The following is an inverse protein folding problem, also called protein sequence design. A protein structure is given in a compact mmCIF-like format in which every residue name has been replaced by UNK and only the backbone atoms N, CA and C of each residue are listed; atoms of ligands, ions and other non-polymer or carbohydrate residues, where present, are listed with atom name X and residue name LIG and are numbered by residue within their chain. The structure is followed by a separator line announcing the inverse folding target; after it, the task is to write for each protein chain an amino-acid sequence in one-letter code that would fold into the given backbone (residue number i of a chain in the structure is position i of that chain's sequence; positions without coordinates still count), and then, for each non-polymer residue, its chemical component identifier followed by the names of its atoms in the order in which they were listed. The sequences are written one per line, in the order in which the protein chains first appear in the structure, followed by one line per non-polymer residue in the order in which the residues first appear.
data_IF_120281348377
#
_entry.id   IF_120281348377
#
_cell.length_a   1.000
_cell.length_b   1.000
_cell.length_c   1.000
_cell.angle_alpha   90.00
_cell.angle_beta   90.00
_cell.angle_gamma   90.00
#
_symmetry.space_group_name_H-M   'P 1'
#
loop_
_entity.id
_entity.type
_entity.pdbx_description
1 polymer ?
#
# COMPACT_ATOMS: atom_id res chain seq x y z
N UNK A 1 6.44 15.18 24.91
CA UNK A 1 5.63 14.86 24.31
C UNK A 1 5.85 14.59 23.18
N UNK A 2 4.83 13.28 22.61
CA UNK A 2 5.05 12.90 21.26
C UNK A 2 5.14 13.66 19.89
N UNK A 3 5.75 13.16 19.43
CA UNK A 3 5.94 13.69 17.87
C UNK A 3 5.06 14.44 17.17
N UNK A 4 4.72 15.20 16.45
CA UNK A 4 3.54 15.36 15.42
C UNK A 4 3.79 14.34 13.95
N UNK A 5 3.35 14.03 13.60
CA UNK A 5 3.34 13.60 12.16
C UNK A 5 2.18 14.86 11.11
N UNK A 6 2.83 15.67 10.65
CA UNK A 6 2.58 16.59 9.57
C UNK A 6 1.85 15.76 8.09
N UNK A 7 1.55 16.85 7.22
CA UNK A 7 1.52 16.86 5.83
C UNK A 7 2.47 17.01 4.90
N UNK A 8 2.91 16.14 4.15
CA UNK A 8 3.87 16.47 2.88
C UNK A 8 3.61 16.83 2.09
N UNK A 9 3.39 18.38 1.72
CA UNK A 9 3.04 19.26 0.65
C UNK A 9 3.98 20.59 0.06
N UNK A 10 3.92 20.28 -1.16
CA UNK A 10 4.91 21.28 -1.88
C UNK A 10 6.79 21.11 -1.36
N UNK A 11 6.32 19.90 -1.17
CA UNK A 11 8.22 19.26 -0.15
C UNK A 11 8.38 19.73 0.87
N UNK A 12 7.65 19.89 1.60
CA UNK A 12 7.86 20.27 3.02
C UNK A 12 7.00 19.66 3.76
N UNK A 13 7.08 19.69 5.01
CA UNK A 13 6.12 19.35 6.31
C UNK A 13 5.19 20.52 6.33
N UNK A 14 3.59 19.98 6.50
CA UNK A 14 2.75 21.28 6.66
C UNK A 14 2.23 20.94 7.77
N UNK A 15 1.70 21.83 8.83
CA UNK A 15 0.77 21.54 9.69
C UNK A 15 -0.55 21.53 9.16
N UNK A 16 -1.35 21.08 9.71
CA UNK A 16 -2.67 20.56 9.26
C UNK A 16 -3.14 21.80 9.45
N UNK A 17 -4.69 21.97 8.68
CA UNK A 17 -5.64 23.55 9.21
C UNK A 17 -6.21 23.01 10.07
N UNK A 18 -6.08 21.57 10.89
CA UNK A 18 -7.10 21.73 11.76
C UNK A 18 -6.81 21.18 13.16
N UNK A 19 -7.28 21.10 14.29
CA UNK A 19 -6.69 20.65 15.35
C UNK A 19 -6.91 19.13 15.48
N UNK A 20 -7.18 18.68 14.86
CA UNK A 20 -7.69 17.01 15.21
C UNK A 20 -6.32 16.08 14.56
N UNK A 21 -6.11 15.54 15.74
CA UNK A 21 -4.79 14.36 15.73
C UNK A 21 -5.43 12.97 15.86
N UNK A 22 -4.50 11.76 15.31
CA UNK A 22 -4.83 10.26 16.09
C UNK A 22 -4.13 9.83 16.56
N UNK A 23 -3.78 8.79 17.75
CA UNK A 23 -2.81 8.54 18.03
C UNK A 23 -2.19 7.26 16.95
N UNK A 24 -0.78 7.30 17.05
CA UNK A 24 -0.13 6.28 16.43
C UNK A 24 0.72 5.53 17.86
N UNK A 25 0.34 3.93 17.81
CA UNK A 25 0.97 3.41 18.36
C UNK A 25 1.72 2.81 18.03
N UNK A 26 2.83 1.72 19.21
CA UNK A 26 3.79 1.02 19.38
C UNK A 26 2.71 -0.02 19.59
N UNK A 27 2.31 -0.73 18.74
CA UNK A 27 1.65 -2.24 18.53
C UNK A 27 2.43 -3.12 19.99
N UNK A 28 3.49 -3.48 19.75
CA UNK A 28 4.48 -4.37 20.72
C UNK A 28 3.97 -3.49 21.68
N UNK A 29 4.25 -2.66 22.89
CA UNK A 29 3.89 -1.95 24.12
C UNK A 29 2.56 -1.05 24.28
N UNK A 30 2.12 -0.75 23.01
CA UNK A 30 0.71 -0.52 23.62
C UNK A 30 0.63 0.89 23.13
N UNK A 31 1.64 1.49 23.69
CA UNK A 31 1.92 2.81 24.22
C UNK A 31 1.56 3.57 22.77
N UNK A 32 1.56 4.93 22.67
CA UNK A 32 1.35 6.13 22.01
C UNK A 32 2.91 6.48 21.73
N UNK A 33 3.14 6.20 20.62
CA UNK A 33 4.63 6.57 19.79
C UNK A 33 4.66 8.49 19.28
N UNK A 34 3.32 8.30 18.75
CA UNK A 34 3.26 10.20 17.79
C UNK A 34 1.90 10.13 17.97
N UNK A 35 1.42 11.57 17.42
CA UNK A 35 0.49 11.64 17.03
C UNK A 35 0.03 12.00 15.18
N UNK A 36 -0.33 11.84 14.76
CA UNK A 36 -0.96 12.11 12.82
C UNK A 36 -1.49 13.14 13.44
N UNK A 37 -1.85 14.01 12.05
CA UNK A 37 -2.48 15.10 12.01
C UNK A 37 -3.72 14.47 10.67
N UNK A 38 -4.75 15.11 11.50
CA UNK A 38 -6.31 14.69 10.75
C UNK A 38 -6.52 15.33 9.86
N UNK A 39 -6.04 15.86 8.38
CA UNK A 39 -6.57 16.37 7.59
C UNK A 39 -7.86 16.70 7.17
N UNK A 40 -8.15 17.86 6.19
CA UNK A 40 -9.45 18.34 6.01
C UNK A 40 -9.80 18.50 4.70
N UNK A 41 -10.83 19.01 3.86
CA UNK A 41 -10.75 18.96 2.14
C UNK A 41 -9.38 20.23 2.15
N UNK A 42 -9.70 21.45 3.16
CA UNK A 42 -8.52 22.86 2.95
C UNK A 42 -6.97 22.15 2.59
N UNK A 43 -6.99 20.66 4.13
CA UNK A 43 -5.21 20.71 3.09
C UNK A 43 -5.30 19.79 2.01
N UNK A 44 -6.21 19.01 1.38
CA UNK A 44 -6.22 18.56 -0.04
C UNK A 44 -6.10 19.51 -1.17
N UNK A 45 -6.97 20.45 -0.45
CA UNK A 45 -6.94 21.79 -1.56
C UNK A 45 -5.19 22.05 -2.07
N UNK A 46 -5.00 22.40 -1.04
CA UNK A 46 -3.36 22.90 -0.87
C UNK A 46 -2.45 22.18 -1.39
N UNK A 47 -3.00 19.97 -1.24
CA UNK A 47 -1.79 19.67 -1.87
C UNK A 47 -2.27 19.17 -3.47
N UNK A 48 -3.79 19.38 -3.78
CA UNK A 48 -4.02 19.48 -5.34
C UNK A 48 -3.33 21.07 -6.09
N UNK A 49 -3.63 21.86 -4.95
CA UNK A 49 -3.09 23.14 -5.87
C UNK A 49 -1.53 23.13 -5.99
N UNK A 50 -0.85 22.30 -5.13
CA UNK A 50 0.58 22.26 -5.40
C UNK A 50 0.90 21.59 -6.42
N UNK A 51 -0.10 20.10 -6.71
CA UNK A 51 0.42 19.12 -7.29
C UNK A 51 -0.36 19.47 -8.99
N UNK A 52 -1.07 20.74 -9.20
CA UNK A 52 -1.67 20.55 -10.09
C UNK A 52 -0.58 22.06 -11.20
N UNK A 53 -0.08 22.89 -10.30
CA UNK A 53 1.06 23.76 -10.39
C UNK A 53 2.70 23.10 -11.30
N UNK A 54 2.87 21.88 -9.95
CA UNK A 54 3.96 21.14 -10.60
C UNK A 54 3.12 20.38 -11.97
N UNK A 55 2.36 19.75 -12.29
CA UNK A 55 2.30 18.83 -13.26
C UNK A 55 2.03 19.46 -14.48
N UNK A 56 1.87 21.05 -14.66
CA UNK A 56 2.74 22.10 -15.86
C UNK A 56 4.11 21.72 -16.58
N UNK A 57 4.57 21.82 -15.19
CA UNK A 57 6.39 21.14 -15.56
C UNK A 57 6.68 19.84 -15.80
N UNK A 58 6.21 18.54 -14.89
CA UNK A 58 6.61 17.74 -14.82
C UNK A 58 6.00 17.13 -16.58
N UNK A 59 5.09 17.28 -16.35
CA UNK A 59 4.10 16.65 -17.75
C UNK A 59 5.01 16.97 -19.10
N UNK A 60 5.66 18.13 -19.27
CA UNK A 60 6.74 18.21 -19.93
C UNK A 60 8.48 17.68 -19.82
N UNK A 61 8.74 17.03 -19.07
CA UNK A 61 9.75 16.33 -18.54
C UNK A 61 9.75 15.53 -19.37
N UNK A 62 11.17 14.83 -19.75
CA UNK A 62 11.22 13.85 -20.84
C UNK A 62 11.30 12.68 -20.17
N UNK A 63 11.34 11.49 -20.71
CA UNK A 63 11.40 10.17 -19.74
C UNK A 63 12.10 9.57 -19.12
N UNK A 64 13.23 9.57 -20.44
CA UNK A 64 14.35 9.60 -19.72
C UNK A 64 15.25 10.54 -18.60
N UNK A 65 14.41 11.78 -18.41
CA UNK A 65 14.83 12.81 -17.04
C UNK A 65 14.09 11.77 -15.98
N UNK A 66 12.81 11.68 -16.10
CA UNK A 66 12.00 11.60 -15.34
C UNK A 66 12.58 9.89 -14.80
N UNK A 67 13.14 9.16 -15.30
CA UNK A 67 13.59 7.71 -15.02
C UNK A 67 14.96 7.71 -14.27
N UNK A 68 15.69 9.10 -14.65
CA UNK A 68 17.38 9.13 -13.82
C UNK A 68 17.07 8.89 -12.44
N UNK A 69 15.53 10.06 -11.98
CA UNK A 69 14.95 10.02 -10.54
C UNK A 69 15.02 8.71 -9.75
N UNK A 70 14.36 7.65 -10.65
CA UNK A 70 13.86 6.70 -9.80
C UNK A 70 15.20 5.47 -9.57
N UNK A 71 16.46 5.83 -10.39
CA UNK A 71 17.57 5.04 -10.36
C UNK A 71 18.41 5.66 -9.39
N UNK A 72 18.17 7.07 -9.38
CA UNK A 72 18.62 7.51 -7.74
C UNK A 72 17.23 7.26 -6.40
N UNK A 73 16.46 7.22 -6.89
CA UNK A 73 15.16 7.30 -5.53
C UNK A 73 15.85 5.74 -5.25
N UNK A 74 15.95 5.01 -6.06
CA UNK A 74 15.73 3.10 -5.79
C UNK A 74 17.56 3.32 -4.61
N UNK A 75 18.18 3.87 -5.48
CA UNK A 75 19.98 3.83 -4.47
C UNK A 75 19.17 4.42 -3.14
N UNK A 76 18.45 5.22 -2.34
CA UNK A 76 18.21 5.78 -1.65
C UNK A 76 17.03 4.76 -0.52
N UNK A 77 16.48 4.28 -1.24
CA UNK A 77 16.03 3.47 -0.99
C UNK A 77 16.15 2.05 -0.12
N UNK A 78 17.71 1.85 -0.60
CA UNK A 78 18.66 0.97 -0.59
C UNK A 78 19.31 1.07 0.98
N UNK A 79 19.86 3.04 0.71
CA UNK A 79 20.74 3.34 1.92
C UNK A 79 19.65 3.41 2.66
N UNK A 80 18.67 3.73 2.86
CA UNK A 80 17.81 3.68 3.98
C UNK A 80 16.86 2.63 4.44
N UNK A 81 17.08 1.53 4.33
CA UNK A 81 16.48 0.17 3.90
C UNK A 81 16.34 -0.25 5.51
N UNK A 82 17.12 -0.17 6.35
CA UNK A 82 16.94 0.08 8.03
C UNK A 82 16.44 0.63 8.54
N UNK A 83 16.38 2.17 8.58
CA UNK A 83 15.28 3.02 8.74
C UNK A 83 13.77 2.82 8.35
N UNK A 84 14.18 2.30 6.66
CA UNK A 84 12.19 2.10 6.68
C UNK A 84 11.75 0.44 7.33
N UNK A 85 12.49 -0.42 7.48
CA UNK A 85 11.94 -1.34 8.07
C UNK A 85 11.84 -1.15 9.56
N UNK A 86 12.23 -0.69 10.47
CA UNK A 86 12.31 -0.13 11.85
C UNK A 86 11.18 0.77 11.55
N UNK A 87 10.66 1.69 10.74
CA UNK A 87 9.45 2.61 10.85
C UNK A 87 8.30 1.50 10.99
N UNK A 88 8.64 1.00 10.10
CA UNK A 88 7.42 -0.26 9.65
C UNK A 88 7.33 -1.06 10.81
N UNK A 89 8.15 -1.57 11.66
CA UNK A 89 7.80 -2.79 12.88
C UNK A 89 7.63 -1.85 13.93
N UNK A 90 8.14 -0.60 13.88
CA UNK A 90 7.30 0.45 15.26
C UNK A 90 6.14 0.62 14.71
N UNK A 91 5.31 1.43 14.00
CA UNK A 91 4.08 1.46 13.51
C UNK A 91 2.85 0.40 13.70
N UNK A 92 3.60 -0.57 13.24
CA UNK A 92 2.66 -1.89 12.26
C UNK A 92 3.06 -3.18 13.21
N UNK A 93 4.07 -3.21 14.08
CA UNK A 93 4.31 -4.29 14.52
C UNK A 93 4.66 -5.83 14.25
N UNK A 94 4.43 -5.94 12.82
CA UNK A 94 5.68 -6.90 12.09
C UNK A 94 6.83 -6.78 12.37
N UNK A 95 7.31 -8.36 12.18
CA UNK A 95 8.53 -8.82 12.51
C UNK A 95 9.14 -7.90 11.65
N UNK A 96 10.97 -7.52 11.61
CA UNK A 96 11.74 -7.09 10.64
C UNK A 96 12.00 -7.79 9.65
N UNK A 97 11.97 -9.17 9.71
CA UNK A 97 11.86 -9.89 7.78
C UNK A 97 11.27 -9.50 7.07
N UNK A 98 9.75 -9.64 8.01
CA UNK A 98 8.34 -9.54 7.21
C UNK A 98 8.25 -8.00 6.67
N UNK A 99 8.64 -6.94 7.71
CA UNK A 99 9.28 -5.45 7.17
C UNK A 99 9.74 -5.56 5.82
N UNK A 100 10.84 -5.85 6.07
CA UNK A 100 11.99 -5.84 4.86
C UNK A 100 11.66 -6.48 3.93
N UNK A 101 10.65 -7.64 3.72
CA UNK A 101 9.82 -8.18 2.73
C UNK A 101 8.92 -7.20 1.90
N UNK A 102 8.34 -6.53 2.65
CA UNK A 102 7.59 -5.46 2.33
C UNK A 102 7.72 -4.30 1.78
N UNK A 103 9.22 -3.89 2.10
CA UNK A 103 9.89 -2.81 1.12
C UNK A 103 10.77 -3.13 0.24
N UNK A 104 11.26 -4.79 0.12
CA UNK A 104 11.84 -4.86 -1.49
C UNK A 104 10.41 -5.04 -2.28
N UNK A 105 9.84 -6.17 -2.00
CA UNK A 105 8.35 -5.50 -2.81
C UNK A 105 8.39 -4.30 -3.42
N UNK A 106 8.23 -3.33 -2.73
CA UNK A 106 8.07 -2.24 -2.73
C UNK A 106 9.38 -1.41 -4.29
N UNK A 107 10.89 -1.80 -3.62
CA UNK A 107 11.60 -1.48 -4.30
C UNK A 107 11.63 -2.38 -6.01
N UNK A 108 11.47 -3.49 -6.03
CA UNK A 108 11.21 -4.14 -7.02
C UNK A 108 9.87 -3.07 -8.19
N UNK A 109 8.73 -2.76 -7.61
CA UNK A 109 8.21 -1.95 -8.52
C UNK A 109 9.18 -0.74 -9.19
N UNK A 110 10.21 0.04 -7.95
CA UNK A 110 10.63 1.13 -8.33
C UNK A 110 11.45 0.38 -9.27
N UNK A 111 12.30 -0.33 -9.27
CA UNK A 111 13.08 -1.36 -10.17
C UNK A 111 12.15 -1.86 -11.70
N UNK A 112 11.09 -1.90 -11.86
CA UNK A 112 10.40 -1.75 -13.23
C UNK A 112 10.29 -0.25 -13.63
N UNK A 113 10.01 0.53 -12.70
CA UNK A 113 9.98 1.84 -13.43
C UNK A 113 11.10 2.58 -13.80
N UNK A 114 12.17 2.30 -13.60
CA UNK A 114 13.67 2.37 -13.99
C UNK A 114 13.76 2.19 -15.63
N UNK A 115 13.02 1.39 -16.03
CA UNK A 115 12.50 0.88 -17.42
C UNK A 115 11.36 1.82 -18.54
N UNK A 116 10.82 2.71 -17.44
CA UNK A 116 9.73 3.52 -18.03
C UNK A 116 9.87 3.63 -19.24
N UNK A 117 11.08 4.47 -19.97
CA UNK A 117 11.91 4.86 -21.17
C UNK A 117 10.94 3.77 -22.05
N UNK A 118 11.16 2.51 -22.19
CA UNK A 118 10.54 0.83 -22.94
C UNK A 118 9.12 1.78 -22.96
N UNK A 119 8.46 1.26 -21.61
CA UNK A 119 7.03 1.24 -21.01
C UNK A 119 6.26 2.28 -21.98
N UNK A 120 6.60 3.12 -22.41
CA UNK A 120 5.74 4.77 -22.60
C UNK A 120 6.03 4.72 -24.33
N UNK A 121 6.41 3.98 -25.23
CA UNK A 121 6.47 4.02 -26.34
C UNK A 121 5.21 3.33 -27.04
N UNK A 122 4.75 4.76 -27.96
CA UNK A 122 3.83 4.21 -28.67
C UNK A 122 3.89 3.04 -29.80
N UNK A 123 2.72 2.98 -30.17
CA UNK A 123 2.60 1.88 -32.03
C UNK A 123 2.29 2.36 -32.65
N UNK A 124 2.43 2.31 -33.87
CA UNK A 124 2.90 2.68 -35.41
C UNK A 124 2.25 1.43 -36.30
N UNK A 125 1.63 1.53 -37.03
CA UNK A 125 0.42 0.79 -38.04
C UNK A 125 0.84 1.68 -39.16
N UNK A 126 1.42 1.28 -40.23
CA UNK A 126 1.50 1.43 -41.85
C UNK A 126 0.28 0.95 -42.50
N UNK A 127 -0.25 1.46 -43.34
CA UNK A 127 -1.23 1.51 -44.07
C UNK A 127 -2.97 0.53 -43.35
N UNK A 128 -2.76 0.96 -42.31
CA UNK A 128 -4.29 0.96 -41.90
C UNK A 128 -5.33 1.28 -43.10
N UNK A 129 -5.32 1.66 -43.64
CA UNK A 129 -6.26 1.75 -44.58
C UNK A 129 -5.71 2.50 -45.72
N UNK A 130 -6.07 2.64 -47.31
CA UNK A 130 -5.54 3.10 -48.55
C UNK A 130 -4.69 4.23 -48.32
N UNK A 131 -3.84 4.62 -48.17
CA UNK A 131 -2.83 5.97 -47.86
C UNK A 131 -3.02 6.44 -46.33
N UNK A 132 -3.04 5.59 -45.44
CA UNK A 132 -4.14 5.99 -44.02
C UNK A 132 -2.74 4.98 -42.93
N UNK A 133 -1.62 5.80 -42.16
CA UNK A 133 -0.99 5.15 -41.27
C UNK A 133 -1.62 5.83 -40.18
N UNK A 134 -1.34 4.73 -39.01
CA UNK A 134 -2.06 4.85 -37.36
C UNK A 134 -0.59 5.38 -36.58
N UNK A 135 -0.58 5.98 -36.08
CA UNK A 135 0.17 5.54 -34.18
C UNK A 135 -0.80 5.97 -33.21
N UNK A 136 -0.07 5.70 -32.00
CA UNK A 136 -0.60 5.91 -30.75
C UNK A 136 0.93 6.80 -29.86
N UNK A 137 0.03 7.82 -29.29
CA UNK A 137 1.41 8.30 -28.09
C UNK A 137 0.61 8.06 -26.65
N UNK A 138 0.93 8.14 -25.82
CA UNK A 138 0.89 7.54 -24.17
C UNK A 138 1.22 9.29 -23.74
N UNK A 139 0.46 9.30 -23.07
CA UNK A 139 0.23 11.27 -22.36
C UNK A 139 -0.57 10.61 -20.60
N UNK A 140 0.86 11.69 -20.50
CA UNK A 140 0.22 12.26 -18.62
C UNK A 140 -1.43 12.80 -18.86
N UNK A 141 -2.22 12.31 -17.61
CA UNK A 141 -3.78 12.90 -17.48
C UNK A 141 -3.69 13.49 -16.97
N UNK A 142 -2.85 14.00 -15.51
CA UNK A 142 -2.72 15.29 -14.51
C UNK A 142 -2.82 14.94 -13.25
N UNK A 143 -3.15 15.46 -12.09
CA UNK A 143 -3.12 14.96 -10.74
C UNK A 143 -3.87 13.19 -10.28
N UNK A 144 -2.98 12.40 -9.96
CA UNK A 144 -3.34 11.13 -9.59
C UNK A 144 -3.48 10.94 -8.10
N UNK A 145 -4.41 10.01 -7.58
CA UNK A 145 -4.21 9.76 -6.08
C UNK A 145 -4.08 8.57 -6.00
N UNK A 146 -3.85 8.22 -4.50
CA UNK A 146 -3.71 7.03 -3.73
C UNK A 146 -4.13 7.16 -2.54
N UNK A 147 -5.12 5.84 -1.91
CA UNK A 147 -5.40 5.87 -0.60
C UNK A 147 -4.90 4.53 -0.05
N UNK A 148 -3.73 4.22 1.19
CA UNK A 148 -3.14 3.00 1.14
C UNK A 148 -3.85 2.62 2.61
N UNK A 149 -3.69 0.76 2.61
CA UNK A 149 -3.55 0.31 4.25
C UNK A 149 -2.60 0.57 5.11
N UNK A 150 -2.90 0.38 5.85
CA UNK A 150 -1.88 -0.32 7.17
C UNK A 150 -0.53 -1.30 6.80
N UNK A 151 -1.86 -2.24 6.30
CA UNK A 151 -0.76 -3.70 6.01
C UNK A 151 0.45 -3.92 5.80
N UNK A 152 1.09 -2.93 4.28
CA UNK A 152 2.04 -3.05 3.84
C UNK A 152 2.30 -1.33 3.31
N UNK A 153 2.79 -0.39 4.75
CA UNK A 153 2.88 0.80 4.55
C UNK A 153 4.18 1.18 3.68
N UNK A 154 4.80 0.30 3.12
CA UNK A 154 5.84 0.97 2.50
C UNK A 154 5.47 0.62 0.62
N UNK A 155 5.21 -0.83 0.46
CA UNK A 155 4.64 -1.66 -0.63
C UNK A 155 3.52 -1.41 -1.43
N UNK A 156 2.66 -0.66 -0.52
CA UNK A 156 1.12 -0.48 -1.40
C UNK A 156 1.42 1.23 -1.66
N UNK A 157 2.26 1.73 -1.13
CA UNK A 157 2.42 3.30 -1.76
C UNK A 157 3.07 3.12 -3.32
N UNK A 158 3.98 2.74 -3.18
CA UNK A 158 5.10 2.06 -3.98
C UNK A 158 4.80 1.54 -4.95
N UNK A 159 3.65 0.53 -5.24
CA UNK A 159 2.89 0.20 -6.07
C UNK A 159 2.08 1.32 -7.03
N UNK A 160 1.95 2.86 -6.46
CA UNK A 160 0.30 3.48 -6.98
C UNK A 160 2.05 4.51 -7.40
N UNK A 161 2.16 5.34 -6.45
CA UNK A 161 2.91 6.61 -7.12
C UNK A 161 4.04 6.60 -7.99
N UNK A 162 4.91 5.62 -7.52
CA UNK A 162 6.01 5.90 -8.50
C UNK A 162 5.95 5.36 -10.40
N UNK A 163 4.80 4.84 -10.70
CA UNK A 163 4.28 4.48 -11.72
C UNK A 163 3.63 5.51 -12.48
N UNK A 164 2.61 6.19 -11.53
CA UNK A 164 2.09 7.37 -12.00
C UNK A 164 3.08 8.77 -12.16
N UNK A 165 3.97 9.00 -11.11
CA UNK A 165 5.09 9.84 -11.53
C UNK A 165 6.00 9.28 -12.72
N UNK A 166 6.49 8.77 -13.08
CA UNK A 166 7.03 8.12 -13.78
C UNK A 166 6.50 8.13 -15.36
N UNK A 167 5.10 8.09 -15.32
CA UNK A 167 4.52 8.24 -16.27
C UNK A 167 3.72 10.02 -16.47
N UNK A 168 4.75 11.02 -16.16
CA UNK A 168 4.31 12.10 -15.95
C UNK A 168 3.57 13.02 -15.45
N UNK A 169 2.72 11.81 -14.30
CA UNK A 169 1.59 12.75 -13.73
C UNK A 169 1.96 13.23 -12.25
N UNK A 170 1.71 13.93 -11.42
CA UNK A 170 1.83 14.40 -9.98
C UNK A 170 0.89 13.12 -9.38
N UNK A 171 0.61 13.34 -7.95
CA UNK A 171 0.62 12.65 -7.34
C UNK A 171 0.01 12.81 -5.77
N UNK A 172 -0.72 12.64 -5.04
CA UNK A 172 -1.31 12.80 -3.96
C UNK A 172 -1.80 11.60 -3.12
N UNK A 173 -0.77 11.22 -1.83
CA UNK A 173 -1.07 10.09 -1.40
C UNK A 173 -1.59 9.94 0.01
N UNK A 174 -2.68 9.34 0.58
CA UNK A 174 -3.08 9.10 1.56
C UNK A 174 -2.85 8.11 2.33
N UNK A 175 -2.19 7.96 3.38
CA UNK A 175 -1.27 6.58 3.70
C UNK A 175 -2.45 6.08 4.84
N UNK A 176 -2.42 4.88 5.26
CA UNK A 176 -3.16 4.50 6.57
C UNK A 176 -2.39 5.91 7.93
N UNK A 177 -3.71 6.23 8.89
CA UNK A 177 -3.19 7.17 10.19
C UNK A 177 -2.90 6.08 11.11
N UNK A 178 -2.50 4.82 11.37
CA UNK A 178 -1.99 4.06 11.91
C UNK A 178 -0.69 3.70 12.02
N UNK A 179 0.28 3.81 10.33
CA UNK A 179 1.44 3.68 10.46
C UNK A 179 2.05 4.84 9.55
N UNK A 180 1.56 5.88 9.25
CA UNK A 180 1.54 7.16 8.13
C UNK A 180 3.90 6.99 8.19
N UNK A 181 4.08 7.18 9.54
CA UNK A 181 5.90 7.45 9.35
C UNK A 181 6.70 6.80 7.62
N UNK A 182 6.40 5.42 7.41
CA UNK A 182 7.00 5.14 6.44
C UNK A 182 6.56 5.58 5.18
N UNK A 183 5.34 6.05 4.92
CA UNK A 183 5.06 6.77 3.63
C UNK A 183 5.04 8.49 3.82
N UNK A 184 5.61 9.36 4.50
CA UNK A 184 6.48 10.09 5.64
C UNK A 184 7.80 10.04 4.34
N UNK A 185 8.97 9.15 4.95
CA UNK A 185 9.75 9.18 4.52
C UNK A 185 10.29 8.42 3.02
N UNK A 186 9.03 7.90 2.72
CA UNK A 186 9.18 7.97 1.30
C UNK A 186 9.33 8.94 0.31
N UNK A 187 8.27 9.68 0.51
CA UNK A 187 7.94 10.87 0.10
C UNK A 187 9.35 12.19 -0.05
N UNK A 188 10.39 12.07 1.44
CA UNK A 188 11.22 12.81 1.69
C UNK A 188 12.43 12.46 0.67
N UNK A 189 12.97 11.22 0.62
CA UNK A 189 13.76 10.33 -0.07
C UNK A 189 13.34 10.02 -1.35
N UNK A 190 12.17 10.31 -1.77
CA UNK A 190 11.81 10.50 -3.67
C UNK A 190 12.20 12.27 -3.80
N UNK A 191 12.18 13.70 -3.26
CA UNK A 191 12.44 14.30 -3.29
C UNK A 191 14.27 14.80 -3.14
N UNK A 192 14.82 13.65 -2.19
CA UNK A 192 16.60 14.44 -2.34
C UNK A 192 16.77 13.02 -3.59
N UNK A 193 15.83 12.69 -4.19
CA UNK A 193 16.18 11.96 -5.02
C UNK A 193 16.07 12.64 -6.61
N UNK A 194 15.69 14.17 -6.49
CA UNK A 194 15.79 15.09 -7.32
C UNK A 194 14.39 15.41 -7.50
N UNK A 195 13.07 14.57 -6.91
CA UNK A 195 12.15 14.79 -7.94
C UNK A 195 11.27 16.34 -7.22
N UNK A 196 11.12 17.05 -8.26
CA UNK A 196 10.27 18.63 -8.11
C UNK A 196 9.02 18.56 -7.24
N UNK A 197 9.77 19.99 -6.11
CA UNK A 197 8.12 20.00 -5.24
C UNK A 197 7.43 20.09 -5.85
N UNK A 198 5.96 19.55 -5.34
CA UNK A 198 4.66 19.39 -5.09
C UNK A 198 4.23 18.12 -6.69
N UNK A 199 5.16 17.13 -7.16
CA UNK A 199 4.98 16.29 -7.90
C UNK A 199 4.28 15.18 -7.02
N UNK A 200 5.23 14.97 -5.58
CA UNK A 200 4.76 13.76 -4.66
C UNK A 200 4.16 15.09 -3.70
N UNK A 201 2.85 14.69 -3.16
CA UNK A 201 2.60 15.05 -1.87
C UNK A 201 1.54 13.94 -1.21
N UNK A 202 2.16 14.06 0.55
CA UNK A 202 1.47 13.14 1.43
C UNK A 202 0.30 13.90 1.86
N UNK A 203 -1.40 13.60 2.16
CA UNK A 203 -2.01 13.99 3.19
C UNK A 203 -2.55 12.88 3.98
N UNK A 204 -2.64 13.31 5.05
CA UNK A 204 -2.47 12.86 6.32
C UNK A 204 -4.10 12.50 6.85
N UNK A 205 -4.48 11.54 7.45
CA UNK A 205 -6.16 12.05 7.38
C UNK A 205 -7.03 10.46 7.46
N UNK A 206 -8.43 10.71 7.95
CA UNK A 206 -9.39 9.19 7.65
C UNK A 206 -10.45 9.87 6.40
N UNK A 207 -11.30 9.19 7.05
CA UNK A 207 -12.76 9.40 5.79
C UNK A 207 -13.09 10.18 5.01
N UNK A 208 -12.49 12.13 6.12
CA UNK A 208 -13.09 13.13 5.47
C UNK A 208 -11.98 13.53 4.44
N UNK A 209 -10.53 13.25 4.38
CA UNK A 209 -9.56 13.47 3.36
C UNK A 209 -9.94 12.43 2.13
N UNK A 210 -10.14 11.42 2.06
CA UNK A 210 -10.61 10.28 1.42
C UNK A 210 -12.14 10.67 0.82
N UNK A 211 -13.16 11.30 1.37
CA UNK A 211 -14.25 11.83 0.78
C UNK A 211 -14.29 13.21 -0.34
N UNK A 212 -12.95 13.96 0.64
CA UNK A 212 -12.56 15.01 -0.15
C UNK A 212 -11.94 14.71 -1.63
N UNK A 213 -10.74 14.16 -1.72
CA UNK A 213 -10.46 13.26 -3.00
C UNK A 213 -11.36 12.85 -4.16
N UNK A 214 -12.10 12.22 -3.72
CA UNK A 214 -13.30 11.46 -4.34
C UNK A 214 -14.10 12.55 -5.21
N UNK A 215 -14.26 13.22 -4.78
CA UNK A 215 -15.38 14.79 -5.26
C UNK A 215 -14.49 16.28 -6.03
N UNK A 216 -12.97 15.65 -5.44
CA UNK A 216 -12.29 16.63 -5.80
C UNK A 216 -12.15 16.87 -7.84
N UNK A 217 -12.65 17.70 -8.18
CA UNK A 217 -12.62 17.89 -9.68
C UNK A 217 -11.49 17.35 -10.73
N UNK A 218 -10.42 17.95 -10.18
CA UNK A 218 -8.94 17.90 -10.16
C UNK A 218 -7.92 17.37 -10.31
N UNK A 219 -8.72 16.15 -9.69
CA UNK A 219 -8.02 14.54 -9.52
C UNK A 219 -8.80 14.11 -10.28
N UNK A 220 -7.62 12.93 -11.22
CA UNK A 220 -8.30 12.93 -12.49
C UNK A 220 -8.49 10.84 -12.26
N UNK A 221 -7.43 10.46 -11.70
CA UNK A 221 -7.56 9.12 -10.68
C UNK A 221 -7.81 9.16 -9.65
N UNK A 222 -7.84 7.75 -9.04
CA UNK A 222 -8.23 7.00 -7.76
C UNK A 222 -7.84 5.72 -7.38
N UNK A 223 -6.66 5.44 -6.88
CA UNK A 223 -5.81 3.74 -6.75
C UNK A 223 -6.40 3.83 -5.15
N UNK A 224 -7.20 2.33 -5.16
CA UNK A 224 -7.44 2.35 -3.80
C UNK A 224 -6.99 0.69 -3.21
N UNK A 225 -6.54 0.97 -1.91
CA UNK A 225 -6.00 -0.80 -1.52
C UNK A 225 -6.70 -0.74 0.13
N UNK A 226 -7.76 -1.79 -0.06
CA UNK A 226 -8.31 -2.11 1.82
C UNK A 226 -9.61 -2.79 1.97
N UNK A 227 -10.63 -3.06 2.70
CA UNK A 227 -11.69 -3.41 2.83
C UNK A 227 -12.91 -3.35 1.67
N UNK A 228 -12.99 -4.60 1.85
CA UNK A 228 -13.93 -4.90 0.17
C UNK A 228 -14.89 -3.88 0.56
N UNK A 229 -16.33 -3.58 1.53
CA UNK A 229 -17.24 -2.50 1.63
C UNK A 229 -16.76 -1.13 1.28
N UNK A 230 -15.22 -0.70 1.58
CA UNK A 230 -14.49 0.52 1.45
C UNK A 230 -14.22 0.49 0.03
N UNK A 231 -13.64 -0.51 -0.41
CA UNK A 231 -13.69 -0.51 -1.94
C UNK A 231 -14.61 -0.30 -2.75
N UNK A 232 -15.78 -0.98 -2.54
CA UNK A 232 -17.47 -0.50 -3.32
C UNK A 232 -17.12 0.22 -3.39
N UNK A 233 -17.70 1.32 -1.68
CA UNK A 233 -18.10 2.72 -1.89
C UNK A 233 -17.07 3.51 -2.36
N UNK A 234 -15.87 3.47 -2.99
CA UNK A 234 -14.90 4.75 -3.57
C UNK A 234 -15.02 4.38 -4.78
N UNK A 235 -15.32 3.12 -4.99
CA UNK A 235 -15.20 2.49 -6.91
C UNK A 235 -16.40 3.59 -7.26
N UNK A 236 -17.70 3.37 -6.39
CA UNK A 236 -18.67 3.84 -6.82
C UNK A 236 -18.89 5.48 -7.09
N UNK A 237 -18.26 5.81 -5.40
CA UNK A 237 -18.47 7.34 -5.88
C UNK A 237 -17.21 8.44 -6.99
N UNK A 238 -15.97 7.66 -7.00
CA UNK A 238 -14.77 8.23 -7.79
C UNK A 238 -15.20 8.07 -9.59
N UNK A 239 -16.53 6.97 -9.86
CA UNK A 239 -16.62 6.52 -10.93
C UNK A 239 -17.98 7.57 -11.00
N UNK A 240 -18.60 7.47 -9.95
CA UNK A 240 -19.76 8.82 -10.28
C UNK A 240 -19.21 10.14 -10.28
N UNK A 241 -17.32 10.47 -10.31
CA UNK A 241 -17.36 11.83 -10.06
C UNK A 241 -16.15 11.87 -11.55
N UNK A 242 -16.69 10.79 -12.47
CA UNK A 242 -15.60 10.63 -13.73
C UNK A 242 -14.12 10.12 -13.32
N UNK A 243 -13.99 9.60 -12.25
CA UNK A 243 -12.19 9.30 -12.53
C UNK A 243 -11.73 8.04 -12.74
N UNK A 244 -10.74 8.11 -13.12
CA UNK A 244 -10.12 6.24 -13.38
C UNK A 244 -9.89 6.04 -12.15
N UNK A 245 -10.86 4.66 -11.68
CA UNK A 245 -10.75 4.38 -10.36
C UNK A 245 -9.93 2.76 -10.30
N UNK A 246 -9.35 2.29 -9.48
CA UNK A 246 -8.91 1.11 -9.56
C UNK A 246 -9.13 0.80 -7.85
N UNK A 247 -10.01 0.32 -7.24
CA UNK A 247 -10.48 -0.58 -5.96
C UNK A 247 -10.25 -1.83 -5.68
N UNK A 248 -8.82 -2.01 -5.27
CA UNK A 248 -8.80 -3.38 -4.44
C UNK A 248 -9.42 -3.76 -3.36
N UNK A 249 -10.14 -4.59 -3.10
CA UNK A 249 -10.74 -5.29 -1.75
C UNK A 249 -9.92 -6.22 -0.77
N UNK A 250 -10.67 -7.06 0.10
CA UNK A 250 -10.44 -8.42 0.53
C UNK A 250 -10.47 -9.26 0.04
N UNK A 251 -9.82 -10.52 0.58
CA UNK A 251 -9.54 -11.67 -0.46
C UNK A 251 -10.05 -12.68 1.02
N UNK A 252 -10.60 -13.96 0.36
CA UNK A 252 -10.56 -15.13 1.40
C UNK A 252 -9.68 -16.10 0.52
N UNK A 253 -8.53 -16.45 0.85
CA UNK A 253 -7.70 -16.76 0.20
C UNK A 253 -7.64 -18.43 0.44
N UNK A 254 -7.86 -19.62 -0.49
CA UNK A 254 -7.66 -21.05 -0.34
C UNK A 254 -6.40 -21.49 -0.66
N UNK A 255 -6.34 -22.57 0.15
CA UNK A 255 -5.15 -23.37 -0.12
C UNK A 255 -5.54 -24.91 -0.76
N UNK A 256 -5.62 -25.66 -1.86
CA UNK A 256 -5.80 -27.21 -1.92
C UNK A 256 -4.05 -28.15 -1.41
N UNK A 257 -4.16 -28.96 -0.77
CA UNK A 257 -3.45 -29.66 -0.36
C UNK A 257 -4.30 -31.00 -1.05
N UNK A 258 -3.51 -31.61 -1.83
CA UNK A 258 -3.59 -32.94 -2.62
C UNK A 258 -2.83 -34.40 -1.79
N UNK A 259 -2.86 -35.80 -1.89
CA UNK A 259 -2.39 -36.68 -1.00
C UNK A 259 -0.71 -36.67 -1.70
N UNK A 260 -0.33 -36.27 -2.49
CA UNK A 260 0.62 -36.49 -3.05
C UNK A 260 1.73 -34.96 -2.41
N UNK A 261 0.99 -34.07 -1.58
CA UNK A 261 1.96 -33.16 -1.29
C UNK A 261 2.90 -33.73 -0.25
N UNK A 262 4.11 -32.84 0.14
CA UNK A 262 5.30 -32.78 1.16
C UNK A 262 4.41 -32.55 2.20
N UNK A 263 3.84 -32.94 3.32
CA UNK A 263 3.03 -32.66 4.42
C UNK A 263 3.82 -31.57 5.47
N UNK A 264 5.63 -31.79 5.00
CA UNK A 264 6.43 -30.79 5.90
C UNK A 264 6.29 -29.95 5.27
N UNK A 265 6.69 -30.00 3.98
CA UNK A 265 6.62 -28.42 3.08
C UNK A 265 5.65 -27.62 3.82
N UNK A 266 4.59 -27.86 3.12
CA UNK A 266 3.48 -27.97 3.36
C UNK A 266 2.76 -26.79 4.36
N UNK A 267 2.97 -28.08 5.25
CA UNK A 267 2.98 -27.43 6.53
C UNK A 267 3.45 -25.80 7.29
N UNK A 268 5.12 -25.74 6.77
CA UNK A 268 5.64 -24.92 6.90
C UNK A 268 5.27 -23.52 5.59
N UNK A 269 4.98 -23.58 4.77
CA UNK A 269 4.60 -22.77 3.87
C UNK A 269 3.16 -22.09 4.21
N UNK A 270 2.00 -23.09 4.63
CA UNK A 270 0.87 -22.60 5.39
C UNK A 270 1.04 -21.67 6.47
N UNK A 271 1.54 -22.23 7.30
CA UNK A 271 2.46 -21.57 8.61
C UNK A 271 2.64 -20.06 8.30
N UNK A 272 3.68 -19.78 7.29
CA UNK A 272 4.56 -18.97 6.98
C UNK A 272 3.59 -17.68 5.81
N UNK A 273 2.39 -18.53 5.30
CA UNK A 273 1.38 -17.33 4.45
C UNK A 273 -0.13 -17.13 5.54
N UNK A 274 -0.08 -17.71 6.10
CA UNK A 274 -1.26 -17.66 7.05
C UNK A 274 -1.10 -16.84 8.20
N UNK A 275 0.12 -16.89 8.77
CA UNK A 275 0.00 -16.28 10.42
C UNK A 275 1.36 -15.31 10.00
N UNK A 276 2.25 -15.42 8.91
CA UNK A 276 3.40 -14.03 8.72
C UNK A 276 2.37 -12.95 8.49
N UNK A 277 2.73 -12.03 8.86
CA UNK A 277 2.23 -10.33 9.52
C UNK A 277 1.30 -10.85 10.70
N UNK A 278 1.32 -11.16 11.45
CA UNK A 278 -0.17 -11.49 11.98
C UNK A 278 -1.46 -12.09 11.16
N UNK A 279 -1.39 -12.49 10.15
CA UNK A 279 -1.96 -12.83 8.88
C UNK A 279 -2.87 -11.37 8.34
N UNK A 280 -2.18 -10.06 8.34
CA UNK A 280 -2.48 -8.66 8.24
C UNK A 280 -2.42 -8.85 6.59
N UNK A 281 -1.65 -9.71 5.73
CA UNK A 281 -1.75 -9.54 4.59
C UNK A 281 -2.75 -10.21 3.84
N UNK A 282 -3.55 -9.63 2.56
CA UNK A 282 -4.12 -9.43 1.94
C UNK A 282 -4.05 -11.17 1.39
N UNK A 283 -2.82 -11.32 1.14
CA UNK A 283 -2.40 -12.82 0.30
C UNK A 283 -2.56 -13.62 1.59
N UNK A 284 -2.89 -13.45 2.72
CA UNK A 284 -2.73 -14.83 3.52
C UNK A 284 -3.86 -15.54 3.51
N UNK A 285 -2.83 -17.06 3.80
CA UNK A 285 -4.19 -18.30 3.79
C UNK A 285 -5.03 -18.35 4.60
N UNK A 286 -6.26 -18.14 4.45
CA UNK A 286 -7.40 -18.03 5.30
C UNK A 286 -8.14 -19.71 5.43
N UNK A 287 -8.63 -20.37 4.28
CA UNK A 287 -9.20 -21.40 4.69
C UNK A 287 -7.65 -22.79 3.68
N UNK A 288 -7.95 -23.96 4.68
CA UNK A 288 -6.95 -24.68 3.78
C UNK A 288 -7.98 -25.77 3.42
N UNK A 289 -8.00 -26.34 2.04
CA UNK A 289 -9.13 -27.68 2.01
C UNK A 289 -7.94 -28.68 1.36
N UNK A 290 -8.06 -29.52 2.68
CA UNK A 290 -7.10 -30.64 2.29
C UNK A 290 -7.72 -32.44 2.11
N UNK A 291 -7.80 -33.24 0.88
CA UNK A 291 -8.14 -34.00 0.47
C UNK A 291 -8.26 -35.12 2.14
N UNK A 292 -8.82 -36.20 1.92
CA UNK A 292 -9.34 -36.85 3.15
C UNK A 292 -8.15 -37.17 3.35
N UNK A 293 -7.49 -38.09 2.93
CA UNK A 293 -6.51 -39.28 3.33
C UNK A 293 -5.38 -38.38 4.08
N UNK A 294 -4.92 -36.70 3.86
CA UNK A 294 -4.21 -35.94 4.31
C UNK A 294 -4.55 -35.28 5.67
N UNK A 295 -5.48 -35.27 5.54
CA UNK A 295 -6.10 -33.98 6.16
C UNK A 295 -5.77 -33.96 7.72
N UNK A 296 -5.91 -35.16 8.77
CA UNK A 296 -5.87 -35.30 9.96
C UNK A 296 -3.97 -35.02 10.10
N UNK A 297 -3.56 -35.65 9.50
CA UNK A 297 -1.46 -35.09 9.70
C UNK A 297 -1.62 -33.78 9.42
N UNK A 298 -1.98 -33.36 8.15
CA UNK A 298 -1.73 -31.66 8.07
C UNK A 298 -2.36 -31.00 9.40
N UNK A 299 -3.51 -31.56 9.65
CA UNK A 299 -4.21 -30.27 10.63
C UNK A 299 -3.44 -31.03 12.08
N UNK A 300 -2.70 -32.04 12.65
CA UNK A 300 -1.82 -32.20 13.12
C UNK A 300 -0.54 -31.18 12.91
N UNK A 301 0.24 -31.28 12.59
CA UNK A 301 1.18 -30.73 12.13
C UNK A 301 0.97 -28.99 11.67
N UNK A 302 -0.30 -28.24 11.82
CA UNK A 302 -0.49 -27.06 11.54
C UNK A 302 -0.75 -26.40 13.05
N UNK A 303 -1.12 -27.24 14.00
CA UNK A 303 -1.47 -27.35 15.41
C UNK A 303 -0.46 -26.77 15.99
N UNK A 304 0.70 -28.04 16.14
CA UNK A 304 1.55 -27.63 16.33
C UNK A 304 2.97 -26.60 15.95
N UNK A 305 2.91 -26.59 15.20
CA UNK A 305 3.56 -25.46 14.37
C UNK A 305 2.99 -24.42 14.72
N UNK A 306 1.69 -23.87 14.81
CA UNK A 306 1.38 -21.98 15.15
C UNK A 306 1.31 -22.45 16.58
N UNK A 307 1.37 -23.21 17.61
CA UNK A 307 1.32 -23.44 18.93
C UNK A 307 3.04 -23.08 19.42
N UNK A 308 3.94 -23.61 18.58
CA UNK A 308 5.43 -23.38 18.80
C UNK A 308 5.82 -22.26 18.47
N UNK A 309 4.98 -20.99 16.84
CA UNK A 309 5.27 -19.40 16.57
C UNK A 309 5.52 -18.64 18.16
N UNK A 310 6.71 -18.34 17.99
CA UNK A 310 7.31 -17.16 19.30
C UNK A 310 6.72 -15.41 18.96
N UNK A 311 5.86 -15.17 20.05
CA UNK A 311 5.34 -14.16 19.38
C UNK A 311 5.47 -12.97 20.43
N UNK A 312 5.77 -11.92 19.79
CA UNK A 312 6.36 -10.93 20.77
C UNK A 312 6.53 -9.46 19.98
N UNK A 313 7.67 -8.61 20.35
CA UNK A 313 7.89 -7.49 19.47
C UNK A 313 8.91 -7.83 18.10
N UNK A 314 8.65 -7.04 17.57
CA UNK A 314 8.80 -6.96 15.98
C UNK A 314 10.60 -7.09 15.51
N UNK A 315 11.25 -6.40 16.10
CA UNK A 315 12.37 -6.09 16.29
C UNK A 315 13.53 -7.13 17.16
N UNK A 316 12.87 -7.93 17.80
CA UNK A 316 13.64 -8.68 18.86
C UNK A 316 13.59 -9.62 17.68
N UNK A 317 14.56 -10.39 17.45
CA UNK A 317 14.99 -11.10 16.62
C UNK A 317 14.81 -12.64 16.72
N UNK A 318 14.29 -13.43 17.71
CA UNK A 318 13.83 -14.58 18.40
C UNK A 318 12.00 -14.75 17.53
N UNK A 319 11.71 -13.47 17.65
CA UNK A 319 10.38 -13.82 17.64
C UNK A 319 9.94 -13.72 15.51
N UNK A 320 8.88 -14.90 15.63
CA UNK A 320 8.03 -15.10 14.37
C UNK A 320 7.10 -14.71 13.74
N UNK A 321 6.16 -13.88 14.72
CA UNK A 321 4.94 -13.28 14.76
C UNK A 321 5.08 -11.69 15.79
N UNK A 322 4.50 -10.36 14.98
CA UNK A 322 4.30 -9.47 15.87
C UNK A 322 2.93 -9.46 16.39
N UNK A 323 2.33 -8.67 17.25
CA UNK A 323 1.09 -8.09 17.55
C UNK A 323 0.02 -7.96 16.28
N UNK A 324 -1.05 -8.21 16.00
CA UNK A 324 -1.90 -7.52 15.46
C UNK A 324 -1.57 -5.78 15.59
N UNK A 325 -1.75 -4.58 14.48
CA UNK A 325 -1.75 -3.53 14.89
C UNK A 325 -2.76 -2.72 15.75
N UNK A 326 -3.82 -3.22 15.78
CA UNK A 326 -5.10 -2.63 16.62
C UNK A 326 -5.67 -3.49 17.13
N UNK A 327 -6.05 -3.42 18.61
CA UNK A 327 -7.02 -4.20 19.22
C UNK A 327 -8.25 -4.59 18.39
N UNK A 328 -8.75 -3.53 17.53
CA UNK A 328 -10.04 -3.67 16.96
C UNK A 328 -9.70 -4.71 15.82
N UNK A 329 -8.80 -5.15 15.58
CA UNK A 329 -8.74 -6.10 14.85
C UNK A 329 -8.81 -7.58 15.51
N UNK A 330 -8.52 -7.77 16.62
CA UNK A 330 -8.67 -8.90 17.56
C UNK A 330 -9.87 -9.54 17.66
N UNK A 331 -11.47 -8.62 17.38
CA UNK A 331 -12.49 -8.84 17.84
C UNK A 331 -13.29 -8.81 16.29
N UNK A 332 -12.80 -8.30 15.25
CA UNK A 332 -13.46 -7.70 14.16
C UNK A 332 -12.78 -8.73 13.06
N UNK A 333 -12.15 -9.79 13.07
CA UNK A 333 -11.50 -10.66 12.19
C UNK A 333 -12.33 -12.01 12.53
N UNK A 334 -12.78 -12.58 11.05
CA UNK A 334 -14.12 -13.23 11.16
C UNK A 334 -13.33 -14.53 11.52
N UNK A 335 -13.91 -14.90 12.73
CA UNK A 335 -13.66 -16.27 13.15
C UNK A 335 -14.60 -17.45 12.41
N UNK A 336 -14.37 -18.89 12.35
CA UNK A 336 -14.84 -19.29 12.27
C UNK A 336 -15.88 -19.90 13.33
N UNK A 337 -15.44 -19.42 14.83
CA UNK A 337 -16.47 -19.57 15.62
C UNK A 337 -17.68 -18.44 15.60
N UNK A 338 -17.26 -17.19 14.83
CA UNK A 338 -18.24 -16.75 14.54
C UNK A 338 -19.56 -16.67 13.23
N UNK A 339 -20.65 -17.31 14.20
CA UNK A 339 -21.72 -18.47 13.65
C UNK A 339 -22.43 -17.38 12.38
N UNK A 340 -22.26 -15.93 12.54
CA UNK A 340 -23.42 -14.95 11.84
C UNK A 340 -22.33 -14.86 10.51
N UNK A 341 -21.11 -14.97 10.23
CA UNK A 341 -20.26 -15.25 9.23
C UNK A 341 -20.01 -16.32 8.56
N UNK A 342 -20.43 -17.64 9.47
CA UNK A 342 -19.58 -19.01 8.62
C UNK A 342 -21.02 -19.11 7.38
N UNK A 343 -22.07 -18.70 7.64
CA UNK A 343 -22.93 -19.19 6.52
C UNK A 343 -22.88 -18.66 4.92
N UNK A 344 -21.51 -19.34 4.27
CA UNK A 344 -21.51 -19.29 3.28
C UNK A 344 -23.27 -19.88 2.97
N UNK A 345 -23.28 -19.35 1.13
CA UNK A 345 -24.40 -19.44 0.58
C UNK A 345 -24.45 -20.94 0.17
N UNK A 346 -25.53 -21.90 0.19
CA UNK A 346 -25.04 -23.17 0.16
C UNK A 346 -26.06 -24.01 -1.29
N UNK A 347 -25.39 -22.46 -2.04
CA UNK A 347 -25.56 -22.88 -3.63
C UNK A 347 -24.48 -21.66 -3.98
N UNK A 348 -23.56 -22.51 -4.99
CA UNK A 348 -23.02 -22.21 -5.85
C UNK A 348 -22.63 -23.33 -6.57
#
# INVERSE_FOLDING_TARGET
MASIIHHWINGKLQPSTTERYGDVFNPATGEVSASVSMGNSEDLNKAVESASKAFETWSQTSVTKRAQIFFKYKELLETNREELIELITNEHGKVASDAAGSLQRGIEVVDFVCGIPHLLKGEFSEQVGTGIDCYSTRQPIGVCSGVTPFNFPAMVPMWMFPIAIACGNTFILKPSEKDPSCAMKLAELMQEAGLPKGVLNVVNGDKEVVDAILEHSSIKTFSFVGSTPVAQYVHEKASANGKRVQALGGAKNHAIVLEDASLEQTSNAIIGAAYGSAGERCMAISVVVAVEGVADELCKLLSEKAAALKIGPGNEAENEMGPLITNCLLYTSPSPRDLSTSRMPSSA
#
